data_IF_193933356964
#
_entry.id   IF_193933356964
#
_cell.length_a   1.000
_cell.length_b   1.000
_cell.length_c   1.000
_cell.angle_alpha   90.00
_cell.angle_beta   90.00
_cell.angle_gamma   90.00
#
_symmetry.space_group_name_H-M   'P 1'
#
loop_
_entity.id
_entity.type
_entity.pdbx_description
1 polymer ?
#
# COMPACT_ATOMS: atom_id res chain seq x y z
N UNK A 1 -8.53 -14.68 3.98
CA UNK A 1 -7.63 -15.20 2.82
C UNK A 1 -6.44 -15.63 2.87
N UNK A 2 -6.21 -16.55 1.99
CA UNK A 2 -5.48 -17.24 1.92
C UNK A 2 -3.88 -16.66 1.70
N UNK A 3 -3.89 -15.64 0.89
CA UNK A 3 -2.97 -15.69 0.43
C UNK A 3 -2.06 -14.34 1.68
N UNK A 4 -2.94 -13.53 1.88
CA UNK A 4 -1.98 -12.66 3.29
C UNK A 4 -0.96 -13.68 4.02
N UNK A 5 -2.34 -14.75 4.45
CA UNK A 5 -0.92 -16.06 4.94
C UNK A 5 0.14 -15.97 4.79
N UNK A 6 0.13 -16.71 3.16
CA UNK A 6 0.76 -17.68 2.67
C UNK A 6 2.21 -16.27 2.33
N UNK A 7 2.17 -15.10 2.39
CA UNK A 7 2.98 -14.11 2.32
C UNK A 7 3.39 -13.89 3.72
N UNK A 8 2.47 -13.42 4.16
CA UNK A 8 3.34 -13.81 5.77
C UNK A 8 4.57 -14.35 6.10
N UNK A 9 4.09 -15.70 5.82
CA UNK A 9 4.81 -17.24 6.11
C UNK A 9 6.29 -17.33 5.42
N UNK A 10 6.22 -17.21 4.03
CA UNK A 10 7.00 -17.54 3.51
C UNK A 10 7.93 -15.83 2.39
N UNK A 11 8.80 -15.93 3.45
CA UNK A 11 10.14 -14.78 2.60
C UNK A 11 10.10 -15.62 0.99
N UNK A 12 10.53 -16.24 1.00
CA UNK A 12 10.66 -17.06 -0.48
C UNK A 12 9.70 -16.50 -1.42
N UNK A 13 8.64 -16.60 -1.54
CA UNK A 13 7.30 -16.45 -2.56
C UNK A 13 7.48 -14.76 -2.34
N UNK A 14 7.81 -13.62 -0.75
CA UNK A 14 7.34 -12.16 -1.06
C UNK A 14 8.57 -11.91 -1.73
N UNK A 15 9.69 -12.67 -1.91
CA UNK A 15 11.16 -12.23 -2.77
C UNK A 15 10.64 -12.53 -4.25
N UNK A 16 9.90 -13.74 -4.43
CA UNK A 16 9.52 -14.21 -5.64
C UNK A 16 8.69 -13.05 -6.35
N UNK A 17 7.70 -13.04 -5.26
CA UNK A 17 6.45 -11.59 -6.11
C UNK A 17 7.06 -10.36 -6.47
N UNK A 18 8.18 -9.95 -5.21
CA UNK A 18 8.00 -8.78 -4.99
C UNK A 18 9.41 -8.35 -6.45
N UNK A 19 10.42 -9.02 -6.93
CA UNK A 19 10.71 -9.03 -7.93
C UNK A 19 9.94 -8.88 -9.65
N UNK A 20 8.77 -9.84 -9.28
CA UNK A 20 8.01 -9.84 -10.42
C UNK A 20 7.12 -8.71 -10.60
N UNK A 21 6.64 -8.25 -9.67
CA UNK A 21 5.66 -7.47 -9.43
C UNK A 21 6.89 -6.36 -9.06
N UNK A 22 7.16 -5.24 -9.98
CA UNK A 22 8.06 -4.00 -9.20
C UNK A 22 7.27 -3.17 -8.98
N UNK A 23 6.16 -2.50 -9.59
CA UNK A 23 5.45 -1.23 -9.08
C UNK A 23 3.86 -1.86 -9.09
N UNK A 24 3.27 -1.47 -8.10
CA UNK A 24 1.84 -1.48 -7.64
C UNK A 24 1.40 -0.36 -7.76
N UNK A 25 0.09 -0.67 -9.06
CA UNK A 25 -0.91 0.79 -8.77
C UNK A 25 -1.91 0.45 -8.20
N UNK A 26 -2.30 0.90 -6.36
CA UNK A 26 -3.13 0.80 -6.24
C UNK A 26 -4.35 1.99 -6.31
N UNK A 27 -5.77 1.92 -7.53
CA UNK A 27 -6.87 2.65 -7.34
C UNK A 27 -7.66 2.35 -6.35
N UNK A 28 -9.01 3.75 -6.30
CA UNK A 28 -9.94 3.49 -5.46
C UNK A 28 -9.46 3.03 -3.92
N UNK A 29 -8.00 3.55 -3.34
CA UNK A 29 -7.81 2.90 -2.18
C UNK A 29 -8.50 3.04 -0.95
N UNK A 30 -9.57 4.20 -0.78
CA UNK A 30 -10.32 4.28 0.15
C UNK A 30 -11.32 3.00 0.48
N UNK A 31 -11.55 2.21 -0.57
CA UNK A 31 -12.18 0.75 -0.60
C UNK A 31 -11.36 -0.23 -0.26
N UNK A 32 -9.97 0.03 0.44
CA UNK A 32 -9.45 -1.33 0.21
C UNK A 32 -9.28 -1.67 1.79
N UNK A 33 -9.78 -2.96 1.87
CA UNK A 33 -9.79 -3.60 3.08
C UNK A 33 -8.47 -3.97 3.51
N UNK A 34 -8.58 -4.34 5.41
CA UNK A 34 -7.19 -4.52 6.07
C UNK A 34 -5.95 -5.49 5.16
N UNK A 35 -6.66 -6.90 5.01
CA UNK A 35 -6.33 -7.93 4.53
C UNK A 35 -5.33 -7.40 2.91
N UNK A 36 -6.02 -6.61 2.35
CA UNK A 36 -5.41 -5.87 0.60
C UNK A 36 -4.25 -5.37 1.01
N UNK A 37 -4.37 -4.20 2.15
CA UNK A 37 -3.50 -3.27 2.74
C UNK A 37 -2.02 -4.21 3.11
N UNK A 38 -2.49 -4.85 3.83
CA UNK A 38 -1.16 -6.17 4.36
C UNK A 38 -0.34 -7.16 3.29
N UNK A 39 -1.05 -7.21 1.98
CA UNK A 39 -0.81 -7.70 0.66
C UNK A 39 -0.02 -6.79 0.18
N UNK A 40 -0.60 -5.77 0.12
CA UNK A 40 0.62 -4.43 -0.93
C UNK A 40 1.43 -4.31 -0.62
N UNK A 41 1.97 -4.00 0.54
CA UNK A 41 3.07 -3.28 1.89
C UNK A 41 4.03 -4.87 1.96
N UNK A 42 3.47 -6.21 2.18
CA UNK A 42 4.23 -6.92 2.16
C UNK A 42 5.14 -7.32 0.94
N UNK A 43 4.20 -7.16 0.05
CA UNK A 43 5.09 -7.42 -1.49
C UNK A 43 5.99 -6.41 -2.13
N UNK A 44 6.02 -5.15 -1.66
CA UNK A 44 6.15 -3.74 -1.69
C UNK A 44 7.76 -3.48 -0.72
N UNK A 45 7.83 -4.30 0.21
CA UNK A 45 8.52 -3.98 1.41
C UNK A 45 9.86 -4.20 0.85
N UNK A 46 10.76 -3.07 1.55
CA UNK A 46 12.40 -3.03 1.17
C UNK A 46 12.78 -4.24 2.08
N UNK A 47 13.02 -4.96 2.77
CA UNK A 47 12.57 -6.02 3.57
C UNK A 47 12.08 -7.07 3.35
N UNK A 48 12.50 -8.32 2.42
CA UNK A 48 11.49 -9.12 2.27
C UNK A 48 11.68 -10.37 3.15
N UNK A 49 12.11 -10.32 4.83
CA UNK A 49 12.23 -10.91 5.98
C UNK A 49 11.26 -10.03 7.26
N UNK A 50 10.84 -8.79 7.09
CA UNK A 50 9.55 -8.25 7.73
C UNK A 50 8.42 -8.81 7.05
N UNK A 51 7.57 -9.38 8.35
CA UNK A 51 6.25 -10.15 8.01
C UNK A 51 5.11 -9.51 8.87
N UNK A 52 5.73 -8.11 9.59
CA UNK A 52 4.33 -7.37 10.10
C UNK A 52 4.21 -5.88 9.24
N UNK A 53 3.31 -6.24 8.50
CA UNK A 53 2.67 -5.14 7.48
C UNK A 53 2.65 -3.63 7.63
N UNK A 54 2.97 -3.48 9.12
CA UNK A 54 2.92 -2.02 9.38
C UNK A 54 4.17 -1.30 9.75
N UNK A 55 5.35 -2.17 9.95
CA UNK A 55 6.13 -1.93 9.82
C UNK A 55 6.99 -1.90 8.33
N UNK A 56 6.36 -2.61 7.09
CA UNK A 56 7.06 -2.52 5.99
C UNK A 56 7.12 -1.35 5.34
N UNK A 57 8.64 -0.75 5.22
CA UNK A 57 8.72 -0.06 4.32
C UNK A 57 9.09 -0.37 2.37
N UNK A 58 7.82 0.61 1.87
CA UNK A 58 7.71 0.45 0.73
C UNK A 58 9.13 0.46 -0.47
N UNK A 59 9.46 -0.18 -1.21
CA UNK A 59 10.77 -0.07 -2.09
C UNK A 59 10.56 1.56 -2.58
N UNK A 60 11.41 2.58 -3.00
CA UNK A 60 11.07 3.51 -3.48
C UNK A 60 10.68 3.29 -5.02
N UNK A 61 9.42 3.83 -5.63
CA UNK A 61 8.97 3.16 -7.03
C UNK A 61 8.18 2.03 -6.91
N UNK A 62 7.86 1.47 -6.05
CA UNK A 62 7.14 0.63 -5.83
C UNK A 62 5.72 0.32 -5.29
N UNK A 63 5.24 1.52 -4.64
CA UNK A 63 3.90 1.36 -4.69
C UNK A 63 3.44 2.83 -5.05
N UNK A 64 2.15 2.90 -6.18
CA UNK A 64 1.82 4.06 -6.25
C UNK A 64 0.46 3.62 -5.33
N UNK A 65 -0.24 4.86 -4.39
CA UNK A 65 -1.94 4.26 -4.40
C UNK A 65 -3.18 5.99 -4.81
N UNK A 66 -3.61 6.05 -5.29
CA UNK A 66 -4.93 6.77 -5.64
C UNK A 66 -6.35 6.33 -4.86
N UNK A 67 -6.51 7.62 -4.66
CA UNK A 67 -7.63 7.23 -3.38
C UNK A 67 -8.72 8.76 -2.99
N UNK A 68 -9.90 8.80 -2.85
CA UNK A 68 -10.08 10.36 -2.69
C UNK A 68 -10.50 9.80 -0.97
N UNK A 69 -10.26 10.43 -0.19
CA UNK A 69 -10.48 10.44 1.69
C UNK A 69 -11.71 10.67 2.00
N UNK A 70 -12.58 11.60 1.22
CA UNK A 70 -14.03 12.37 0.98
C UNK A 70 -15.13 11.26 0.77
N UNK A 71 -14.57 10.31 -0.10
CA UNK A 71 -15.64 9.23 -0.47
C UNK A 71 -15.91 8.04 0.41
N UNK A 72 -14.95 7.89 1.38
CA UNK A 72 -14.15 6.96 2.98
C UNK A 72 -15.70 6.62 3.29
N UNK A 73 -16.60 7.59 3.39
CA UNK A 73 -17.31 8.14 3.72
C UNK A 73 -18.57 7.43 3.80
N UNK A 74 -18.53 6.68 3.32
CA UNK A 74 -19.82 5.59 2.34
C UNK A 74 -19.79 4.21 2.57
N UNK A 75 -18.66 3.90 3.23
CA UNK A 75 -18.49 2.56 4.00
C UNK A 75 -18.72 2.75 5.40
N UNK A 76 -19.50 1.39 6.08
CA UNK A 76 -20.24 1.03 7.24
C UNK A 76 -19.00 0.75 8.16
N UNK A 77 -17.73 0.92 8.44
CA UNK A 77 -16.47 0.41 8.88
C UNK A 77 -15.69 1.02 9.43
N UNK A 78 -15.69 1.71 10.68
CA UNK A 78 -14.65 2.10 11.29
C UNK A 78 -13.24 1.43 11.78
N UNK A 79 -12.92 0.20 11.31
CA UNK A 79 -11.70 -0.31 10.91
C UNK A 79 -11.03 0.04 9.83
N UNK A 80 -11.75 0.37 8.76
CA UNK A 80 -11.47 0.43 7.46
C UNK A 80 -10.70 1.88 7.66
N UNK A 81 -10.96 2.92 8.31
CA UNK A 81 -10.45 4.43 8.55
C UNK A 81 -9.13 4.24 8.90
N UNK A 82 -9.44 3.44 9.79
CA UNK A 82 -8.04 3.71 10.91
C UNK A 82 -6.83 2.54 10.32
N UNK A 83 -7.17 1.90 9.41
CA UNK A 83 -5.94 0.97 7.99
C UNK A 83 -5.21 2.27 7.19
N UNK A 84 -6.64 2.73 6.59
CA UNK A 84 -6.25 3.61 5.34
C UNK A 84 -5.60 4.96 6.25
N UNK A 85 -5.77 5.07 6.75
CA UNK A 85 -4.67 6.55 7.58
C UNK A 85 -2.83 5.76 8.09
N UNK A 86 -3.46 4.59 8.96
CA UNK A 86 -2.00 4.10 8.87
C UNK A 86 -0.79 4.09 7.49
N UNK A 87 -1.60 3.33 6.99
CA UNK A 87 -1.20 3.45 5.36
C UNK A 87 -0.93 4.44 4.50
N UNK A 88 -1.29 5.64 4.93
CA UNK A 88 -1.36 6.77 4.47
C UNK A 88 -0.14 7.76 4.80
N UNK A 89 0.07 7.74 6.74
CA UNK A 89 1.15 7.56 7.18
C UNK A 89 2.68 6.55 6.85
N UNK A 90 2.80 5.79 6.85
CA UNK A 90 3.19 4.74 6.19
C UNK A 90 3.82 5.40 4.74
N UNK A 91 3.07 5.65 3.89
CA UNK A 91 3.44 6.36 2.36
C UNK A 91 3.85 7.67 2.51
N UNK A 92 3.49 8.33 3.31
CA UNK A 92 4.03 9.92 3.40
C UNK A 92 5.53 9.85 4.33
N UNK A 93 5.44 8.92 5.13
CA UNK A 93 7.20 8.72 6.38
C UNK A 93 8.03 8.16 4.88
N UNK A 94 7.75 7.58 3.99
CA UNK A 94 8.23 6.71 3.11
C UNK A 94 8.76 7.88 1.47
N UNK A 95 7.75 8.83 1.46
CA UNK A 95 8.39 9.74 0.56
C UNK A 95 9.35 10.76 0.89
N UNK A 96 9.25 11.20 1.96
CA UNK A 96 10.36 11.58 2.62
C UNK A 96 12.02 10.91 2.62
N UNK A 97 11.65 9.66 2.68
CA UNK A 97 12.67 8.80 2.94
C UNK A 97 12.62 7.79 1.47
N UNK A 98 12.28 7.80 0.29
CA UNK A 98 12.11 7.50 -0.86
C UNK A 98 11.17 8.05 -1.75
N UNK A 99 12.23 8.40 -2.92
CA UNK A 99 10.89 9.37 -4.20
C UNK A 99 10.36 8.68 -5.06
N UNK A 100 9.68 7.41 -4.21
CA UNK A 100 8.38 6.95 -4.94
C UNK A 100 7.26 6.21 -4.61
N UNK A 101 7.21 6.83 -3.30
CA UNK A 101 5.63 6.05 -3.03
C UNK A 101 4.84 7.79 -3.04
N UNK A 102 3.44 7.50 -4.24
CA UNK A 102 2.59 8.40 -3.89
C UNK A 102 1.91 8.34 -3.35
N UNK A 103 0.85 9.56 -2.86
CA UNK A 103 -0.60 9.37 -2.30
C UNK A 103 -0.82 10.53 -3.22
N UNK A 104 -1.89 10.13 -4.16
CA UNK A 104 -2.56 11.31 -5.41
C UNK A 104 -4.33 10.65 -4.88
N UNK A 105 -4.89 12.37 -4.10
CA UNK A 105 -5.88 12.43 -4.24
C UNK A 105 -7.02 12.73 -5.43
N UNK A 106 -8.03 12.17 -5.78
CA UNK A 106 -8.25 12.30 -7.06
C UNK A 106 -8.41 13.59 -7.68
N UNK A 107 -8.59 15.01 -7.41
CA UNK A 107 -8.28 16.13 -7.86
C UNK A 107 -6.65 16.10 -8.25
N UNK A 108 -5.85 15.76 -7.79
CA UNK A 108 -4.01 15.90 -8.49
C UNK A 108 -3.65 14.66 -9.61
N UNK A 109 -4.28 13.81 -9.76
CA UNK A 109 -4.08 12.99 -10.83
C UNK A 109 -4.41 13.69 -12.18
N UNK A 110 -5.37 15.13 -12.22
CA UNK A 110 -5.28 15.65 -13.54
C UNK A 110 -4.03 16.59 -14.20
N UNK A 111 -2.93 16.79 -13.18
CA UNK A 111 -2.01 17.32 -13.26
C UNK A 111 -0.69 16.39 -13.33
N UNK A 112 -0.36 15.42 -12.91
CA UNK A 112 0.13 14.40 -13.50
C UNK A 112 0.17 14.10 -14.64
N UNK A 113 -0.69 14.26 -15.09
CA UNK A 113 -0.93 13.53 -16.57
C UNK A 113 -0.81 14.80 -18.13
N UNK A 114 -0.42 16.14 -17.44
CA UNK A 114 -0.14 17.07 -18.31
C UNK A 114 1.39 17.10 -18.56
#
# INVERSE_FOLDING_TARGET
MKTARLLRRHSAVRGYFSRRCTHLLVDEFQDTDPIQAEVMLLLTATDPHETEWRKCVPRPGSLFVVGDPKQSIYRFRRADIVTYNQVKRIIEETEDLCKGVTYAPFPEMEKLTR
#
